data_IF_272244763150
#
_entry.id   IF_272244763150
#
_cell.length_a   1.000
_cell.length_b   1.000
_cell.length_c   1.000
_cell.angle_alpha   90.00
_cell.angle_beta   90.00
_cell.angle_gamma   90.00
#
_symmetry.space_group_name_H-M   'P 1'
#
loop_
_entity.id
_entity.type
_entity.pdbx_description
1 polymer ?
#
# COMPACT_ATOMS: atom_id res chain seq x y z
N UNK A 1 46.97 35.86 -31.55
CA UNK A 1 46.27 34.99 -30.42
C UNK A 1 46.31 33.47 -30.51
N UNK A 2 47.25 32.49 -29.69
CA UNK A 2 46.54 31.49 -29.82
C UNK A 2 45.09 31.34 -29.84
N UNK A 3 44.65 29.99 -30.78
CA UNK A 3 43.33 30.01 -31.09
C UNK A 3 42.25 29.54 -30.34
N UNK A 4 42.75 29.06 -29.05
CA UNK A 4 42.30 28.74 -27.41
C UNK A 4 42.02 30.52 -27.11
N UNK A 5 42.90 31.16 -27.00
CA UNK A 5 42.62 32.51 -26.41
C UNK A 5 41.96 33.31 -26.77
N UNK A 6 41.33 33.31 -28.83
CA UNK A 6 40.14 33.43 -29.05
C UNK A 6 38.84 32.88 -28.10
N UNK A 7 39.08 31.27 -28.55
CA UNK A 7 37.70 30.78 -28.46
C UNK A 7 37.43 30.93 -26.79
N UNK A 8 38.44 31.27 -25.67
CA UNK A 8 38.24 31.71 -24.49
C UNK A 8 37.51 33.20 -24.88
N UNK A 9 38.11 34.00 -25.46
CA UNK A 9 37.35 35.87 -25.41
C UNK A 9 35.65 35.75 -25.84
N UNK A 10 35.80 34.90 -27.13
CA UNK A 10 34.27 34.69 -27.39
C UNK A 10 32.90 33.99 -26.29
N UNK A 11 34.03 32.75 -25.67
CA UNK A 11 33.22 32.31 -24.35
C UNK A 11 32.76 33.41 -23.42
N UNK A 12 33.51 34.27 -23.00
CA UNK A 12 33.71 35.30 -21.43
C UNK A 12 32.83 36.15 -22.35
N UNK A 13 32.72 36.42 -23.84
CA UNK A 13 31.73 37.66 -24.44
C UNK A 13 30.56 37.36 -24.52
N UNK A 14 30.04 35.97 -24.65
CA UNK A 14 28.74 35.39 -24.97
C UNK A 14 28.01 34.90 -23.43
N UNK A 15 29.09 34.78 -22.57
CA UNK A 15 28.50 34.63 -20.94
C UNK A 15 27.92 35.86 -20.44
N UNK A 16 28.52 36.92 -20.98
CA UNK A 16 28.77 38.71 -21.01
C UNK A 16 27.61 39.07 -21.24
N UNK A 17 26.92 38.81 -22.38
CA UNK A 17 25.89 38.93 -23.39
C UNK A 17 24.59 38.50 -23.07
N UNK A 18 24.38 37.00 -22.17
CA UNK A 18 23.31 36.40 -21.45
C UNK A 18 23.35 36.79 -20.14
N UNK A 19 24.28 37.28 -19.98
CA UNK A 19 24.08 38.40 -17.93
C UNK A 19 23.23 39.46 -18.54
N UNK A 20 22.92 39.66 -19.32
CA UNK A 20 22.79 41.27 -20.01
C UNK A 20 21.55 40.92 -19.92
N UNK A 21 20.83 39.88 -20.82
CA UNK A 21 19.36 39.83 -21.33
C UNK A 21 19.89 39.56 -23.08
N UNK A 22 21.39 39.59 -23.25
CA UNK A 22 21.20 40.15 -24.64
C UNK A 22 21.50 39.05 -25.67
N UNK A 23 20.22 38.03 -26.02
CA UNK A 23 20.42 36.74 -26.52
C UNK A 23 20.98 36.51 -27.47
N UNK A 24 20.69 37.54 -28.50
CA UNK A 24 20.88 38.18 -29.84
C UNK A 24 22.23 38.11 -30.09
N UNK A 25 23.01 38.70 -29.39
CA UNK A 25 24.14 39.31 -29.65
C UNK A 25 25.32 37.79 -28.70
N UNK A 26 24.55 37.07 -27.85
CA UNK A 26 24.99 35.49 -27.49
C UNK A 26 25.23 35.05 -28.19
N UNK A 27 24.16 34.60 -28.90
CA UNK A 27 23.86 33.43 -30.20
C UNK A 27 24.64 33.90 -31.10
N UNK A 28 24.76 34.96 -31.47
CA UNK A 28 25.60 35.48 -32.86
C UNK A 28 27.42 35.34 -31.79
N UNK A 29 27.94 35.60 -31.53
CA UNK A 29 29.19 35.46 -30.60
C UNK A 29 29.41 33.73 -30.59
N UNK A 30 28.42 33.11 -30.39
CA UNK A 30 28.60 31.54 -30.31
C UNK A 30 28.64 30.92 -31.52
N UNK A 31 28.17 31.62 -32.48
CA UNK A 31 28.41 30.96 -33.86
C UNK A 31 29.39 31.34 -34.59
N UNK A 32 30.43 31.92 -34.15
CA UNK A 32 31.53 32.21 -34.34
C UNK A 32 32.83 31.65 -33.89
N UNK A 33 32.45 30.34 -32.69
CA UNK A 33 33.25 29.32 -32.39
C UNK A 33 33.03 28.53 -33.21
N UNK A 34 34.46 27.53 -32.95
CA UNK A 34 34.48 26.15 -33.89
C UNK A 34 33.74 25.24 -33.39
N UNK A 35 33.94 25.22 -31.63
CA UNK A 35 32.75 24.42 -31.00
C UNK A 35 32.43 25.04 -29.50
N UNK A 36 30.72 25.37 -29.68
CA UNK A 36 30.59 26.35 -29.08
C UNK A 36 30.25 25.57 -27.70
N UNK A 37 30.17 26.22 -26.49
CA UNK A 37 29.70 24.85 -25.06
C UNK A 37 28.22 24.99 -25.63
N UNK A 38 28.11 23.96 -25.12
CA UNK A 38 26.13 23.54 -25.82
C UNK A 38 24.78 24.00 -24.91
N UNK A 39 25.50 24.04 -23.76
CA UNK A 39 24.52 24.96 -22.46
C UNK A 39 24.73 26.56 -22.93
N UNK A 40 25.62 26.87 -23.14
CA UNK A 40 25.59 28.20 -23.25
C UNK A 40 24.76 28.56 -24.65
N UNK A 41 24.88 27.83 -25.95
CA UNK A 41 24.14 27.87 -26.85
C UNK A 41 22.05 27.27 -26.78
N UNK A 42 22.27 26.67 -26.01
CA UNK A 42 20.69 26.41 -25.66
C UNK A 42 19.88 27.55 -24.31
N UNK A 43 20.89 27.87 -23.89
CA UNK A 43 20.68 29.25 -23.07
C UNK A 43 20.23 30.28 -24.27
N UNK A 44 21.24 30.70 -25.12
CA UNK A 44 20.83 32.08 -25.73
C UNK A 44 19.42 31.70 -26.84
N UNK A 45 19.58 29.90 -27.29
CA UNK A 45 18.18 29.86 -28.22
C UNK A 45 17.17 29.89 -27.12
N UNK A 46 17.16 29.47 -26.30
CA UNK A 46 15.35 29.68 -25.36
C UNK A 46 15.41 31.00 -25.03
N UNK A 47 16.27 31.86 -24.80
CA UNK A 47 15.93 33.28 -24.34
C UNK A 47 15.78 33.85 -25.90
N UNK A 48 15.46 33.64 -27.42
CA UNK A 48 15.28 34.03 -28.26
C UNK A 48 13.89 33.45 -28.80
N UNK A 49 13.47 32.48 -28.16
CA UNK A 49 12.24 31.63 -28.73
C UNK A 49 12.53 30.34 -29.84
N UNK A 50 13.84 30.29 -29.70
CA UNK A 50 14.41 29.06 -31.22
C UNK A 50 14.43 27.72 -30.76
N UNK A 51 13.24 27.30 -30.71
CA UNK A 51 12.82 25.72 -30.24
C UNK A 51 13.81 24.75 -30.69
N UNK A 52 13.60 24.67 -31.73
CA UNK A 52 14.84 23.61 -32.40
C UNK A 52 16.20 24.13 -32.14
N UNK A 53 17.15 25.50 -31.90
CA UNK A 53 17.79 25.35 -32.17
C UNK A 53 18.73 24.82 -30.25
N UNK A 54 17.75 25.41 -29.58
CA UNK A 54 17.81 24.72 -28.25
C UNK A 54 17.86 23.40 -27.91
N UNK A 55 16.96 22.40 -28.69
CA UNK A 55 16.71 21.22 -28.56
C UNK A 55 17.63 20.63 -29.18
N UNK A 56 18.61 20.87 -30.22
CA UNK A 56 19.48 20.52 -30.90
C UNK A 56 20.63 21.12 -30.48
N UNK A 57 20.69 22.19 -29.19
CA UNK A 57 22.05 22.08 -28.57
C UNK A 57 22.09 21.26 -27.59
N UNK A 58 20.87 21.05 -26.15
CA UNK A 58 20.78 20.04 -25.40
C UNK A 58 20.80 18.62 -25.90
N UNK A 59 20.53 18.23 -27.52
CA UNK A 59 20.43 17.18 -27.66
C UNK A 59 22.20 16.66 -27.97
N UNK A 60 23.43 17.59 -28.24
CA UNK A 60 24.52 17.08 -28.08
C UNK A 60 25.48 16.98 -26.68
N UNK A 61 24.84 17.69 -25.62
CA UNK A 61 24.96 17.12 -24.34
C UNK A 61 24.46 16.24 -23.98
N UNK A 62 23.19 15.26 -23.90
CA UNK A 62 22.64 14.60 -23.89
C UNK A 62 23.12 12.98 -24.59
N UNK A 63 23.74 13.44 -25.55
CA UNK A 63 24.41 12.54 -26.33
C UNK A 63 25.85 11.85 -25.61
N UNK A 64 26.25 12.77 -25.33
CA UNK A 64 27.83 12.83 -24.06
C UNK A 64 27.58 12.25 -22.68
N UNK A 65 26.13 12.63 -22.02
CA UNK A 65 25.84 12.38 -20.95
C UNK A 65 24.50 12.23 -20.93
N UNK A 66 23.91 11.72 -21.22
CA UNK A 66 22.68 10.94 -21.13
C UNK A 66 21.61 11.52 -20.00
N UNK A 67 22.47 11.30 -18.69
CA UNK A 67 21.85 11.95 -17.26
C UNK A 67 22.08 13.25 -16.87
N UNK A 68 22.90 13.93 -17.61
CA UNK A 68 22.57 15.89 -17.46
C UNK A 68 21.66 16.30 -16.75
N UNK A 69 21.98 16.36 -15.66
CA UNK A 69 20.55 17.14 -14.95
C UNK A 69 20.29 18.23 -15.83
N UNK A 70 21.13 19.51 -15.87
CA UNK A 70 20.81 20.83 -16.38
C UNK A 70 19.71 20.79 -17.82
N UNK A 71 21.07 19.55 -18.34
CA UNK A 71 20.18 19.64 -20.14
C UNK A 71 18.62 18.57 -20.08
N UNK A 72 18.27 18.11 -19.27
CA UNK A 72 17.09 17.13 -19.02
C UNK A 72 16.46 18.08 -18.67
N UNK A 73 16.65 18.83 -17.72
CA UNK A 73 15.37 19.80 -17.44
C UNK A 73 15.37 20.72 -18.03
N UNK A 74 16.02 21.23 -18.87
CA UNK A 74 15.97 22.17 -19.67
C UNK A 74 15.14 21.43 -21.03
N UNK A 75 15.25 19.83 -21.23
CA UNK A 75 14.65 19.50 -22.77
C UNK A 75 13.34 19.13 -22.34
N UNK A 76 12.95 19.29 -21.20
CA UNK A 76 11.39 18.90 -20.98
C UNK A 76 10.85 20.39 -20.93
N UNK A 77 11.95 21.40 -20.32
CA UNK A 77 11.03 23.07 -20.70
C UNK A 77 10.74 23.16 -22.11
N UNK A 78 11.66 22.94 -22.78
CA UNK A 78 11.33 23.10 -24.24
C UNK A 78 10.48 22.57 -24.78
N UNK A 79 10.12 21.09 -23.85
CA UNK A 79 8.91 20.29 -24.70
C UNK A 79 7.58 20.91 -24.41
N UNK A 80 7.78 21.49 -23.17
CA UNK A 80 6.14 22.36 -22.44
C UNK A 80 6.27 23.68 -23.30
N UNK A 81 6.97 24.17 -23.80
CA UNK A 81 6.90 25.07 -24.59
C UNK A 81 6.71 24.95 -26.29
N UNK A 82 6.57 23.63 -26.43
CA UNK A 82 6.00 22.83 -27.96
C UNK A 82 4.65 22.65 -27.64
N UNK A 83 4.43 22.23 -26.29
CA UNK A 83 2.88 21.82 -26.29
C UNK A 83 2.75 19.94 -25.58
N UNK A 84 4.48 19.66 -25.93
CA UNK A 84 4.46 18.26 -25.41
C UNK A 84 4.45 17.85 -24.15
N UNK A 85 3.50 18.26 -23.59
CA UNK A 85 3.02 18.00 -21.88
C UNK A 85 3.75 16.45 -21.43
N UNK A 86 3.12 15.08 -22.45
CA UNK A 86 3.43 13.74 -22.35
C UNK A 86 5.24 13.74 -22.28
N UNK A 87 5.52 14.34 -23.38
CA UNK A 87 7.08 14.29 -23.83
C UNK A 87 8.02 14.86 -22.93
N UNK A 88 7.60 16.07 -21.94
CA UNK A 88 7.81 16.77 -21.40
C UNK A 88 8.16 16.03 -19.37
N UNK A 89 7.03 15.53 -19.72
CA UNK A 89 6.81 14.66 -18.08
C UNK A 89 7.97 13.50 -18.26
N UNK A 90 8.06 13.03 -19.32
CA UNK A 90 9.02 11.91 -19.36
C UNK A 90 10.61 12.11 -19.49
N UNK A 91 11.09 13.28 -19.34
CA UNK A 91 12.94 14.32 -19.25
C UNK A 91 12.33 14.69 -17.87
N UNK A 92 11.39 14.98 -16.88
CA UNK A 92 11.02 15.81 -16.24
C UNK A 92 11.25 14.02 -14.72
N UNK A 93 10.47 13.28 -15.13
CA UNK A 93 10.83 12.47 -14.16
C UNK A 93 12.17 11.32 -14.36
N UNK A 94 12.58 11.72 -15.47
CA UNK A 94 14.56 10.93 -15.93
C UNK A 94 15.37 11.91 -15.03
N UNK A 95 14.84 13.19 -14.71
CA UNK A 95 15.95 14.39 -14.26
C UNK A 95 15.35 14.01 -12.39
N UNK A 96 14.30 14.05 -11.98
CA UNK A 96 14.17 13.96 -10.50
C UNK A 96 14.68 12.45 -9.93
N UNK A 97 14.40 11.82 -10.93
CA UNK A 97 15.08 10.39 -10.52
C UNK A 97 16.70 10.23 -10.39
N UNK A 98 17.45 10.86 -11.22
CA UNK A 98 18.78 10.90 -11.31
C UNK A 98 19.02 12.00 -10.18
N UNK A 99 18.41 13.35 -9.90
CA UNK A 99 18.61 13.71 -8.57
C UNK A 99 18.29 13.12 -7.51
N UNK A 100 17.37 12.22 -7.19
CA UNK A 100 17.10 11.35 -6.07
C UNK A 100 18.10 10.51 -6.11
N UNK A 101 19.07 10.03 -7.21
CA UNK A 101 20.26 9.19 -7.27
C UNK A 101 21.71 9.57 -6.55
N UNK A 102 21.62 11.23 -7.65
CA UNK A 102 23.03 11.38 -6.92
C UNK A 102 23.26 12.75 -6.30
N UNK A 103 22.05 13.45 -5.93
CA UNK A 103 22.27 14.89 -5.40
C UNK A 103 22.01 15.63 -6.86
N UNK A 104 21.82 16.69 -6.14
CA UNK A 104 21.07 17.73 -7.16
C UNK A 104 21.69 19.51 -6.53
N UNK A 105 22.52 19.84 -7.44
CA UNK A 105 23.29 21.20 -7.26
C UNK A 105 22.35 22.33 -6.53
N UNK A 106 22.18 23.20 -5.11
CA UNK A 106 21.34 24.01 -4.38
C UNK A 106 20.59 24.74 -5.87
N UNK A 107 21.52 25.29 -6.95
CA UNK A 107 21.17 26.32 -8.51
C UNK A 107 20.03 25.26 -9.05
N UNK A 108 19.98 24.23 -9.23
CA UNK A 108 18.64 23.38 -9.63
C UNK A 108 17.59 22.87 -9.15
N UNK A 109 17.59 23.54 -7.76
CA UNK A 109 16.47 23.16 -6.89
C UNK A 109 15.29 23.64 -7.17
N UNK A 110 15.13 24.87 -7.63
CA UNK A 110 13.94 26.18 -8.31
C UNK A 110 13.39 24.92 -9.56
N UNK A 111 14.50 24.46 -10.29
CA UNK A 111 14.29 24.08 -11.35
C UNK A 111 13.35 22.53 -11.18
N UNK A 112 13.90 21.91 -9.98
CA UNK A 112 13.57 20.51 -9.98
C UNK A 112 11.73 20.59 -9.36
N UNK A 113 11.66 21.57 -8.27
CA UNK A 113 10.38 22.18 -8.10
C UNK A 113 9.83 22.35 -9.34
N UNK A 114 9.78 22.57 -10.22
CA UNK A 114 9.00 23.26 -11.15
C UNK A 114 8.85 21.89 -12.16
N UNK A 115 9.59 20.81 -12.54
CA UNK A 115 9.51 20.31 -13.08
C UNK A 115 8.45 19.36 -12.24
N UNK A 116 8.55 19.03 -10.96
CA UNK A 116 7.95 18.09 -10.24
C UNK A 116 6.34 18.67 -10.16
N UNK A 117 5.70 20.21 -10.37
CA UNK A 117 4.30 20.89 -10.24
C UNK A 117 4.11 20.15 -11.54
N UNK A 118 4.97 20.50 -12.69
CA UNK A 118 4.24 20.09 -14.40
C UNK A 118 4.42 18.80 -14.20
N UNK A 119 4.81 17.70 -13.42
CA UNK A 119 4.31 16.39 -13.69
C UNK A 119 2.92 16.15 -12.60
N UNK A 120 2.90 17.08 -11.70
CA UNK A 120 1.97 16.39 -11.10
C UNK A 120 0.45 17.82 -11.32
N UNK A 121 1.17 18.59 -12.53
CA UNK A 121 -0.33 19.58 -13.08
C UNK A 121 -0.85 18.28 -14.11
N UNK A 122 0.05 17.82 -15.16
CA UNK A 122 0.01 16.74 -16.19
C UNK A 122 -0.93 15.86 -15.43
N UNK A 123 -0.33 15.12 -14.39
CA UNK A 123 -1.41 14.35 -13.68
C UNK A 123 -2.48 14.41 -13.46
N UNK A 124 -2.58 15.72 -12.78
CA UNK A 124 -4.29 16.21 -12.34
C UNK A 124 -5.15 16.54 -13.78
N UNK A 125 -4.44 16.60 -14.60
CA UNK A 125 -5.16 17.18 -15.97
C UNK A 125 -5.25 15.70 -16.53
N UNK A 126 -4.73 15.10 -16.85
CA UNK A 126 -4.94 13.32 -16.86
C UNK A 126 -5.99 12.71 -16.13
N UNK A 127 -6.19 12.82 -14.88
CA UNK A 127 -7.06 12.54 -14.02
C UNK A 127 -8.37 12.65 -14.10
N UNK A 128 -8.83 14.34 -14.01
CA UNK A 128 -9.66 14.92 -14.78
C UNK A 128 -10.23 14.58 -16.16
N UNK A 129 -9.60 14.15 -17.01
CA UNK A 129 -9.63 13.70 -18.46
C UNK A 129 -10.50 12.26 -18.12
N UNK A 130 -9.51 11.49 -17.40
CA UNK A 130 -9.81 9.81 -17.32
C UNK A 130 -11.80 10.36 -16.41
N UNK A 131 -12.06 10.88 -15.29
CA UNK A 131 -13.05 11.04 -14.37
C UNK A 131 -13.74 11.30 -15.59
N UNK A 132 -13.71 12.72 -16.41
CA UNK A 132 -14.89 13.14 -17.49
C UNK A 132 -15.52 12.15 -18.47
N UNK A 133 -14.25 11.33 -18.56
CA UNK A 133 -15.06 10.32 -19.51
C UNK A 133 -15.69 9.16 -19.06
N UNK A 134 -16.06 9.26 -17.31
CA UNK A 134 -16.90 7.87 -16.86
C UNK A 134 -17.77 8.94 -15.62
N UNK A 135 -18.29 10.00 -16.02
CA UNK A 135 -18.81 10.52 -15.27
C UNK A 135 -20.65 10.72 -15.25
N UNK A 136 -20.86 10.20 -16.11
CA UNK A 136 -22.09 9.69 -16.48
C UNK A 136 -22.26 7.72 -15.93
N UNK A 137 -21.58 7.74 -15.60
CA UNK A 137 -21.96 5.91 -14.83
C UNK A 137 -21.90 6.04 -13.98
N UNK A 138 -22.57 4.77 -13.11
CA UNK A 138 -22.22 4.44 -11.55
C UNK A 138 -21.43 4.33 -10.88
N UNK A 139 -21.34 4.85 -9.86
CA UNK A 139 -19.83 4.53 -8.86
C UNK A 139 -19.40 3.44 -9.30
N UNK A 140 -18.37 2.41 -9.84
CA UNK A 140 -17.83 1.20 -10.04
C UNK A 140 -16.75 1.10 -9.21
N UNK A 141 -16.52 0.76 -8.23
CA UNK A 141 -14.99 0.40 -6.92
C UNK A 141 -13.93 0.22 -7.73
N UNK A 142 -14.39 -1.02 -8.65
CA UNK A 142 -13.15 -1.62 -9.51
C UNK A 142 -13.05 -0.40 -10.71
N UNK A 143 -13.39 0.25 -10.87
CA UNK A 143 -13.01 1.13 -11.71
C UNK A 143 -11.97 2.54 -11.57
N UNK A 144 -12.78 2.76 -9.89
CA UNK A 144 -11.86 3.85 -9.14
C UNK A 144 -10.50 3.01 -8.90
N UNK A 145 -10.64 2.09 -7.94
CA UNK A 145 -8.92 1.21 -7.72
C UNK A 145 -8.32 0.94 -9.09
N UNK A 146 -8.67 0.79 -10.29
CA UNK A 146 -7.58 0.72 -11.55
C UNK A 146 -7.41 1.56 -11.61
N UNK A 147 -7.92 3.14 -11.82
CA UNK A 147 -7.79 4.30 -11.99
C UNK A 147 -6.80 4.50 -10.94
N UNK A 148 -6.96 4.56 -10.06
CA UNK A 148 -6.00 4.68 -8.75
C UNK A 148 -4.34 4.12 -8.99
N UNK A 149 -4.67 2.40 -9.31
CA UNK A 149 -3.43 2.22 -9.62
C UNK A 149 -3.08 2.96 -11.16
N UNK A 150 -3.47 3.30 -12.10
CA UNK A 150 -2.69 3.70 -13.43
C UNK A 150 -2.14 4.81 -13.24
N UNK A 151 -2.50 6.22 -11.86
CA UNK A 151 -2.47 7.08 -11.95
C UNK A 151 -1.12 6.79 -11.07
N UNK A 152 -0.79 5.90 -10.17
CA UNK A 152 0.09 5.56 -9.15
C UNK A 152 -0.05 6.07 -8.03
N UNK A 153 -1.43 6.20 -7.31
CA UNK A 153 -2.13 6.27 -6.00
C UNK A 153 -2.52 5.22 -5.31
N UNK A 154 -2.38 4.23 -5.49
CA UNK A 154 -2.47 2.89 -4.89
C UNK A 154 -1.19 2.04 -5.61
N UNK A 155 -0.96 1.20 -4.87
CA UNK A 155 -0.10 -0.12 -5.35
C UNK A 155 -0.70 -1.47 -5.41
N UNK A 156 -0.22 -2.30 -5.97
CA UNK A 156 -0.96 -3.90 -6.34
C UNK A 156 -0.55 -4.53 -5.16
N UNK A 157 -1.56 -5.10 -4.46
CA UNK A 157 -1.95 -5.43 -3.07
C UNK A 157 -2.41 -7.09 -3.32
N UNK A 158 -1.30 -8.28 -3.46
CA UNK A 158 -1.20 -10.13 -3.61
C UNK A 158 -1.38 -10.42 -1.96
N UNK A 159 -2.14 -11.82 -2.66
CA UNK A 159 -1.73 -12.54 -1.69
C UNK A 159 -0.14 -13.15 -1.19
N UNK A 160 -0.21 -12.58 0.11
CA UNK A 160 1.16 -13.64 0.20
C UNK A 160 1.55 -14.17 1.75
N UNK A 161 1.12 -15.22 1.89
CA UNK A 161 0.66 -15.91 2.80
C UNK A 161 1.81 -16.49 3.51
N UNK A 162 2.79 -16.48 4.62
CA UNK A 162 4.05 -16.62 4.93
C UNK A 162 4.00 -18.26 5.75
N UNK A 163 2.84 -19.31 5.12
CA UNK A 163 3.24 -20.73 5.09
C UNK A 163 3.04 -21.44 4.10
N UNK A 164 1.82 -21.25 3.67
CA UNK A 164 1.46 -21.75 2.34
C UNK A 164 0.39 -21.36 1.75
N UNK A 165 0.49 -21.33 0.04
CA UNK A 165 0.32 -20.75 -0.72
C UNK A 165 -0.54 -21.69 -1.49
N UNK A 166 -2.26 -21.16 -1.91
CA UNK A 166 -3.03 -22.54 -2.40
C UNK A 166 -3.07 -21.56 -3.69
N UNK A 167 -2.95 -22.09 -5.16
CA UNK A 167 -2.89 -21.26 -6.12
C UNK A 167 -4.39 -21.25 -6.71
N UNK A 168 -4.83 -20.27 -7.87
CA UNK A 168 -5.80 -19.70 -8.22
C UNK A 168 -6.87 -19.52 -7.71
N UNK A 169 -7.02 -19.10 -6.47
CA UNK A 169 -7.64 -18.08 -5.92
C UNK A 169 -7.50 -17.02 -6.39
N UNK A 170 -9.17 -15.91 -5.92
CA UNK A 170 -9.18 -14.63 -6.43
C UNK A 170 -8.37 -13.40 -6.02
N UNK A 171 -7.77 -12.58 -6.01
CA UNK A 171 -7.46 -11.59 -5.39
C UNK A 171 -8.09 -10.76 -4.54
N UNK A 172 -8.88 -11.36 -3.30
CA UNK A 172 -9.73 -10.14 -3.22
C UNK A 172 -9.80 -9.60 -1.38
N UNK A 173 -9.17 -8.32 -1.18
CA UNK A 173 -9.30 -8.32 0.04
C UNK A 173 -10.21 -8.53 0.63
N UNK A 174 -11.75 -8.12 0.59
CA UNK A 174 -12.82 -8.07 1.36
C UNK A 174 -14.28 -9.06 0.49
N UNK A 175 -14.72 -9.59 1.19
CA UNK A 175 -15.68 -10.28 0.90
C UNK A 175 -17.22 -10.02 1.65
N UNK A 176 -18.47 -9.73 0.52
CA UNK A 176 -19.60 -9.45 1.33
C UNK A 176 -19.96 -9.62 2.00
N UNK A 177 -20.87 -9.50 3.05
CA UNK A 177 -21.87 -10.25 3.95
C UNK A 177 -23.09 -11.18 3.56
N UNK A 178 -23.43 -10.50 2.15
CA UNK A 178 -24.87 -11.59 1.19
C UNK A 178 -24.07 -12.24 0.43
N UNK A 179 -22.72 -12.72 0.37
CA UNK A 179 -22.14 -13.60 -0.12
C UNK A 179 -21.97 -15.12 0.78
N UNK A 180 -22.42 -14.81 2.11
CA UNK A 180 -22.74 -15.72 2.78
C UNK A 180 -24.05 -16.00 3.56
N UNK A 181 -24.24 -17.34 3.25
CA UNK A 181 -25.71 -18.08 4.13
C UNK A 181 -25.78 -17.74 5.36
N UNK A 182 -25.17 -18.13 6.32
CA UNK A 182 -24.67 -18.34 7.18
C UNK A 182 -24.33 -16.61 7.83
N UNK A 183 -24.15 -15.59 7.79
CA UNK A 183 -23.71 -14.33 8.45
C UNK A 183 -25.17 -13.69 8.88
N UNK A 184 -26.48 -14.10 8.49
CA UNK A 184 -27.68 -13.43 8.85
C UNK A 184 -27.73 -14.11 10.63
N UNK A 185 -27.39 -15.52 10.85
CA UNK A 185 -27.47 -15.86 11.84
C UNK A 185 -26.97 -15.72 12.75
N UNK A 186 -25.56 -15.72 12.50
CA UNK A 186 -24.31 -15.01 13.71
C UNK A 186 -24.92 -13.71 13.79
N UNK A 187 -24.85 -12.41 12.65
CA UNK A 187 -25.00 -11.38 12.79
C UNK A 187 -26.46 -11.09 13.71
N UNK A 188 -27.74 -12.03 13.94
CA UNK A 188 -28.65 -11.57 14.77
C UNK A 188 -28.34 -11.96 16.40
N UNK A 189 -27.17 -13.36 16.47
CA UNK A 189 -26.99 -13.41 17.73
C UNK A 189 -26.26 -11.90 18.95
N UNK A 190 -26.02 -11.18 17.57
CA UNK A 190 -24.66 -10.35 18.31
C UNK A 190 -24.99 -9.82 20.05
N UNK A 191 -26.30 -9.55 20.26
CA UNK A 191 -26.60 -8.55 21.38
C UNK A 191 -26.32 -9.68 22.85
N UNK A 192 -26.56 -11.26 22.07
CA UNK A 192 -26.79 -12.16 22.66
C UNK A 192 -25.29 -12.22 23.35
N UNK A 193 -24.23 -12.61 22.54
CA UNK A 193 -22.87 -12.26 22.61
C UNK A 193 -22.13 -11.18 22.95
N UNK A 194 -22.67 -9.90 23.25
CA UNK A 194 -22.54 -8.70 23.74
C UNK A 194 -22.94 -9.09 25.09
N UNK A 195 -24.02 -9.46 25.54
CA UNK A 195 -24.46 -9.97 27.09
C UNK A 195 -23.26 -10.92 27.94
N UNK A 196 -22.88 -11.97 26.96
CA UNK A 196 -21.64 -13.01 27.18
C UNK A 196 -20.16 -12.18 27.64
N UNK A 197 -19.94 -11.03 26.63
CA UNK A 197 -18.87 -10.27 26.93
C UNK A 197 -18.56 -9.67 28.09
N UNK A 198 -20.03 -9.32 28.12
CA UNK A 198 -20.23 -7.68 29.24
C UNK A 198 -20.29 -8.66 30.74
N UNK A 199 -20.35 -9.75 31.03
CA UNK A 199 -20.25 -10.55 32.10
C UNK A 199 -19.19 -11.56 32.20
N UNK A 200 -18.33 -11.85 31.50
CA UNK A 200 -16.89 -12.70 30.98
C UNK A 200 -15.75 -10.81 31.82
N UNK A 201 -16.21 -9.64 31.46
CA UNK A 201 -15.14 -8.43 31.65
C UNK A 201 -15.46 -7.97 32.77
N UNK A 202 -17.04 -8.13 33.37
CA UNK A 202 -17.17 -7.63 34.61
C UNK A 202 -15.94 -8.51 35.96
N UNK A 203 -16.15 -9.76 35.60
CA UNK A 203 -14.65 -10.43 36.41
C UNK A 203 -13.27 -10.51 36.03
N UNK A 204 -13.17 -10.41 34.87
CA UNK A 204 -11.67 -9.76 34.09
C UNK A 204 -11.55 -8.83 32.95
N UNK A 205 -11.66 -7.72 33.23
CA UNK A 205 -11.76 -6.68 32.07
C UNK A 205 -10.52 -6.68 31.05
N UNK A 206 -9.90 -7.69 31.50
CA UNK A 206 -8.56 -7.49 30.38
C UNK A 206 -8.18 -8.96 30.11
N UNK A 207 -8.03 -9.07 28.71
CA UNK A 207 -7.56 -10.86 28.05
C UNK A 207 -6.39 -10.58 27.68
N UNK A 208 -5.51 -11.60 28.27
CA UNK A 208 -4.12 -12.19 27.87
C UNK A 208 -3.88 -11.64 26.46
N UNK A 209 -2.64 -11.07 26.71
CA UNK A 209 -1.33 -10.85 25.32
C UNK A 209 -2.27 -11.29 24.43
N UNK A 210 -2.53 -11.26 23.11
CA UNK A 210 -2.60 -11.83 21.69
C UNK A 210 -1.51 -12.72 21.12
N UNK A 211 -0.28 -11.88 21.29
CA UNK A 211 0.93 -12.08 21.20
C UNK A 211 1.66 -12.94 21.97
N UNK A 212 2.09 -13.80 22.59
CA UNK A 212 2.90 -14.43 23.62
C UNK A 212 4.12 -14.86 23.18
N UNK A 213 5.30 -14.94 23.91
CA UNK A 213 6.35 -15.00 24.14
C UNK A 213 6.46 -16.66 24.57
N UNK A 214 6.67 -17.35 23.05
CA UNK A 214 6.76 -19.10 23.32
C UNK A 214 8.07 -19.25 24.27
N UNK A 215 8.00 -20.58 25.26
CA UNK A 215 8.62 -20.91 25.87
C UNK A 215 9.96 -21.66 25.31
N UNK A 216 9.82 -22.40 24.24
CA UNK A 216 10.16 -23.53 23.29
C UNK A 216 11.12 -23.02 21.90
N UNK A 217 10.80 -21.78 21.99
CA UNK A 217 11.21 -21.61 20.06
C UNK A 217 11.30 -19.75 20.09
N UNK A 218 11.84 -19.35 19.30
CA UNK A 218 12.52 -17.79 19.28
C UNK A 218 11.38 -16.90 19.15
N UNK A 219 11.10 -15.71 20.25
CA UNK A 219 10.07 -14.73 19.83
C UNK A 219 9.64 -14.32 18.74
N UNK A 220 8.35 -14.21 18.72
CA UNK A 220 7.58 -13.47 17.43
C UNK A 220 8.29 -11.95 17.06
N UNK A 221 8.38 -11.78 16.12
CA UNK A 221 8.94 -10.43 15.75
C UNK A 221 7.82 -9.61 15.84
N UNK A 222 7.02 -8.78 16.69
CA UNK A 222 6.10 -8.26 16.78
C UNK A 222 6.10 -7.30 17.81
N UNK A 223 5.64 -5.54 17.51
CA UNK A 223 6.19 -4.94 18.45
C UNK A 223 4.77 -5.18 19.96
N UNK A 224 3.90 -5.53 19.78
CA UNK A 224 3.06 -5.70 20.46
C UNK A 224 3.07 -7.08 21.50
N UNK A 225 4.20 -8.15 21.37
CA UNK A 225 4.55 -9.27 22.17
C UNK A 225 4.91 -9.13 23.02
N UNK A 226 3.64 -9.75 24.05
CA UNK A 226 3.04 -9.66 25.75
C UNK A 226 2.21 -8.49 26.02
N UNK A 227 2.06 -8.20 25.00
CA UNK A 227 1.50 -6.15 25.38
C UNK A 227 -0.36 -6.74 25.44
N UNK A 228 -0.74 -6.08 27.06
CA UNK A 228 -2.22 -6.73 26.67
C UNK A 228 -3.24 -4.98 26.23
N UNK A 229 -2.84 -4.51 25.19
CA UNK A 229 -3.32 -3.87 24.39
C UNK A 229 -3.89 -3.99 23.16
N UNK A 230 -3.29 -5.62 22.77
CA UNK A 230 -4.18 -6.04 22.32
C UNK A 230 -4.52 -7.55 22.72
N UNK A 231 -5.61 -7.81 23.06
CA UNK A 231 -5.79 -9.22 24.25
C UNK A 231 -6.43 -10.11 22.88
N UNK A 232 -6.43 -11.13 23.90
CA UNK A 232 -7.67 -12.60 23.11
C UNK A 232 -8.17 -13.31 24.23
N UNK A 233 -9.21 -13.26 23.78
CA UNK A 233 -10.11 -14.31 24.49
C UNK A 233 -10.33 -15.66 23.95
N UNK A 234 -9.98 -16.69 23.79
CA UNK A 234 -9.88 -17.65 22.97
C UNK A 234 -11.16 -19.05 23.12
N UNK A 235 -11.75 -19.36 22.52
CA UNK A 235 -12.97 -20.18 22.27
C UNK A 235 -12.64 -21.84 21.28
N UNK A 236 -11.49 -21.11 20.77
CA UNK A 236 -11.08 -22.44 19.96
C UNK A 236 -9.41 -22.13 19.61
N UNK A 237 -8.48 -22.87 20.23
CA UNK A 237 -7.06 -22.60 19.90
C UNK A 237 -6.71 -23.71 19.62
N UNK A 238 -5.76 -23.77 18.38
CA UNK A 238 -5.13 -24.41 17.50
C UNK A 238 -6.28 -25.93 17.62
N UNK A 239 -7.24 -25.68 16.87
CA UNK A 239 -8.47 -26.17 16.67
C UNK A 239 -9.23 -27.33 17.61
N UNK A 240 -8.39 -27.12 19.00
CA UNK A 240 -9.20 -27.13 20.06
C UNK A 240 -10.35 -26.67 21.20
N UNK A 241 -11.18 -26.59 21.50
CA UNK A 241 -12.96 -25.91 22.43
C UNK A 241 -11.76 -25.68 23.72
N UNK A 242 -11.53 -24.43 23.76
CA UNK A 242 -11.32 -24.01 25.41
C UNK A 242 -12.34 -23.91 26.55
N UNK A 243 -12.47 -25.35 27.20
CA UNK A 243 -13.68 -25.69 27.54
C UNK A 243 -14.20 -24.71 28.47
N UNK A 244 -13.70 -24.22 29.32
CA UNK A 244 -14.10 -23.14 30.52
C UNK A 244 -14.14 -21.98 29.86
N UNK A 245 -13.80 -21.13 28.50
CA UNK A 245 -14.56 -20.31 27.87
C UNK A 245 -15.94 -20.62 27.16
N UNK A 246 -15.90 -21.57 26.84
CA UNK A 246 -17.15 -22.05 26.27
C UNK A 246 -18.04 -22.77 26.92
N UNK A 247 -18.13 -22.93 28.04
CA UNK A 247 -19.25 -23.37 29.27
C UNK A 247 -19.78 -21.85 29.36
N UNK A 248 -19.02 -20.93 29.50
CA UNK A 248 -19.73 -19.56 29.92
C UNK A 248 -19.98 -18.77 28.44
N UNK A 249 -19.71 -19.27 27.57
CA UNK A 249 -20.06 -17.92 26.34
C UNK A 249 -21.09 -19.09 25.09
N UNK A 250 -21.98 -19.79 25.93
CA UNK A 250 -22.69 -20.72 25.01
C UNK A 250 -23.63 -20.13 23.65
N UNK A 251 -23.75 -18.95 24.18
CA UNK A 251 -24.63 -17.83 22.07
C UNK A 251 -23.26 -17.94 21.52
N UNK A 252 -22.10 -17.87 22.18
CA UNK A 252 -21.04 -17.78 21.40
C UNK A 252 -21.13 -18.80 20.25
N UNK A 253 -20.65 -19.87 20.96
CA UNK A 253 -20.68 -21.33 20.38
C UNK A 253 -21.97 -21.84 19.82
N UNK A 254 -23.17 -21.26 19.67
CA UNK A 254 -23.78 -21.85 19.00
C UNK A 254 -23.95 -20.67 17.49
N UNK A 255 -23.83 -19.04 17.57
CA UNK A 255 -23.22 -18.81 16.69
C UNK A 255 -21.80 -19.37 15.92
N UNK A 256 -21.23 -19.33 16.60
CA UNK A 256 -19.78 -19.73 15.69
C UNK A 256 -20.16 -21.80 14.63
N UNK A 257 -21.31 -22.36 15.40
CA UNK A 257 -21.78 -23.73 14.20
C UNK A 257 -22.04 -23.34 13.35
N UNK A 258 -22.55 -21.83 12.98
CA UNK A 258 -23.44 -21.99 12.09
C UNK A 258 -22.21 -21.73 10.56
N UNK A 259 -21.16 -21.43 11.02
CA UNK A 259 -19.73 -20.84 9.98
C UNK A 259 -19.18 -22.05 9.71
N UNK A 260 -19.22 -22.34 8.20
CA UNK A 260 -17.93 -23.33 7.37
C UNK A 260 -16.36 -23.20 7.87
N UNK A 261 -16.18 -23.57 9.04
CA UNK A 261 -14.82 -23.55 10.03
C UNK A 261 -14.15 -24.55 9.61
N UNK A 262 -12.78 -23.99 8.74
CA UNK A 262 -12.13 -25.50 8.82
C UNK A 262 -11.89 -26.54 10.45
N UNK A 263 -11.82 -27.93 10.01
CA UNK A 263 -11.57 -28.62 11.18
C UNK A 263 -10.18 -29.37 10.76
N UNK A 264 -9.49 -29.27 11.54
CA UNK A 264 -7.85 -29.59 11.44
C UNK A 264 -7.41 -29.88 12.47
N UNK A 265 -7.15 -30.84 12.71
CA UNK A 265 -6.52 -30.99 14.40
C UNK A 265 -4.78 -30.31 14.29
N UNK A 266 -4.78 -30.08 15.36
CA UNK A 266 -4.03 -28.78 16.26
C UNK A 266 -3.61 -27.84 15.58
N UNK A 267 -4.63 -27.27 14.55
CA UNK A 267 -4.32 -25.85 13.48
C UNK A 267 -5.87 -25.19 13.75
N UNK A 268 -6.71 -25.68 13.55
CA UNK A 268 -8.01 -24.77 13.05
C UNK A 268 -9.37 -25.71 13.68
N UNK A 269 -10.12 -25.58 14.38
CA UNK A 269 -10.44 -23.89 14.42
C UNK A 269 -9.90 -22.79 14.91
N UNK A 270 -9.89 -21.83 14.98
CA UNK A 270 -9.40 -20.36 15.58
C UNK A 270 -10.69 -19.77 15.85
N UNK A 271 -11.26 -19.44 16.77
CA UNK A 271 -12.17 -18.06 17.34
C UNK A 271 -11.94 -17.38 18.23
N UNK A 272 -12.13 -16.21 18.88
CA UNK A 272 -11.62 -15.20 19.68
C UNK A 272 -12.46 -14.17 20.13
N UNK A 273 -12.37 -14.04 21.09
CA UNK A 273 -12.29 -11.87 21.44
C UNK A 273 -11.32 -11.30 21.43
N UNK A 274 -11.43 -10.38 20.14
CA UNK A 274 -10.04 -9.62 20.04
C UNK A 274 -10.42 -8.44 19.92
N UNK A 275 -9.66 -8.01 21.16
CA UNK A 275 -9.17 -7.11 22.11
C UNK A 275 -8.49 -5.61 21.40
N UNK A 276 -8.61 -4.48 21.23
CA UNK A 276 -7.57 -4.00 20.72
C UNK A 276 -7.98 -2.27 21.89
N UNK A 277 -7.00 -1.62 22.63
CA UNK A 277 -7.47 -0.60 23.50
C UNK A 277 -6.89 0.52 22.72
N UNK A 278 -7.26 1.47 23.20
CA UNK A 278 -7.10 3.22 22.68
C UNK A 278 -5.70 3.12 22.31
N UNK A 279 -5.25 3.60 20.83
CA UNK A 279 -3.48 4.16 20.90
C UNK A 279 -3.06 2.98 20.51
N UNK A 280 -3.30 1.44 20.12
CA UNK A 280 -2.49 0.57 19.95
C UNK A 280 -2.91 0.35 18.00
N UNK A 281 -2.16 0.43 17.52
CA UNK A 281 -1.60 0.16 15.63
C UNK A 281 -1.14 -1.08 15.71
N UNK A 282 -1.83 -2.68 15.23
CA UNK A 282 -1.26 -3.67 14.75
C UNK A 282 -0.96 -3.60 13.35
N UNK A 283 0.98 -3.64 13.11
CA UNK A 283 1.54 -2.90 11.84
C UNK A 283 0.85 -4.00 10.69
N UNK A 284 1.23 -3.51 9.82
CA UNK A 284 1.19 -4.46 8.65
C UNK A 284 2.14 -5.85 8.01
N UNK A 285 0.62 -6.77 8.59
CA UNK A 285 1.39 -7.81 8.31
C UNK A 285 0.54 -9.03 7.38
N UNK A 286 0.10 -10.11 7.33
CA UNK A 286 0.31 -11.20 6.27
C UNK A 286 0.28 -12.22 7.31
N UNK A 287 -1.09 -12.88 7.31
CA UNK A 287 -1.71 -14.43 7.51
C UNK A 287 -0.70 -15.56 7.01
N UNK A 288 -1.01 -16.59 7.86
CA UNK A 288 -0.30 -17.47 7.22
C UNK A 288 -0.61 -18.48 6.03
N UNK A 289 -1.78 -18.29 6.20
CA UNK A 289 -2.83 -18.87 5.07
C UNK A 289 -3.36 -18.64 3.94
N UNK A 290 -3.56 -18.70 2.87
CA UNK A 290 -4.65 -18.29 2.06
C UNK A 290 -5.97 -18.90 1.88
N UNK A 291 -5.89 -20.19 2.38
CA UNK A 291 -6.89 -21.43 2.12
C UNK A 291 -8.26 -21.29 3.17
N UNK A 292 -7.83 -19.74 4.03
CA UNK A 292 -8.98 -19.40 4.83
C UNK A 292 -9.24 -17.82 4.71
N UNK A 293 -10.67 -17.16 5.09
CA UNK A 293 -11.03 -16.00 5.36
C UNK A 293 -11.09 -15.83 6.56
N UNK A 294 -10.63 -14.45 7.54
CA UNK A 294 -11.17 -14.04 8.91
C UNK A 294 -12.06 -13.26 8.87
N UNK A 295 -13.17 -13.72 9.91
CA UNK A 295 -14.47 -12.64 10.04
C UNK A 295 -14.18 -12.22 11.45
N UNK A 296 -14.25 -11.17 11.01
CA UNK A 296 -14.97 -10.36 12.51
C UNK A 296 -16.67 -9.77 12.34
N UNK A 297 -17.09 -10.29 13.68
CA UNK A 297 -18.36 -9.56 14.46
C UNK A 297 -18.12 -8.58 15.20
N UNK A 298 -18.16 -7.34 15.28
CA UNK A 298 -18.18 -6.19 15.53
C UNK A 298 -18.92 -6.40 16.59
N UNK A 299 -18.58 -6.71 18.59
CA UNK A 299 -19.29 -6.28 19.44
C UNK A 299 -19.49 -4.84 20.28
N UNK A 300 -17.97 -4.63 20.28
CA UNK A 300 -17.98 -2.86 20.90
C UNK A 300 -17.08 -2.62 19.76
N UNK A 301 -17.45 -1.26 19.12
CA UNK A 301 -16.96 -0.35 18.57
C UNK A 301 -16.24 0.99 18.88
N UNK A 302 -15.51 1.16 18.17
CA UNK A 302 -14.70 2.64 18.85
C UNK A 302 -14.82 3.68 17.77
N UNK A 303 -14.75 4.97 17.79
CA UNK A 303 -14.44 5.62 16.84
C UNK A 303 -13.16 5.90 16.03
N UNK A 304 -12.73 6.52 14.63
CA UNK A 304 -11.57 6.35 14.54
C UNK A 304 -10.51 4.85 14.54
N UNK A 305 -11.43 3.79 14.77
CA UNK A 305 -11.02 2.25 14.87
C UNK A 305 -11.12 1.93 13.05
N UNK A 306 -10.38 1.39 12.80
CA UNK A 306 -10.43 0.26 11.00
C UNK A 306 -9.56 -0.49 10.95
N UNK A 307 -9.89 -1.63 10.09
CA UNK A 307 -8.84 -2.60 9.34
C UNK A 307 -8.58 -1.93 7.98
N UNK A 308 -7.13 -1.88 7.50
CA UNK A 308 -7.10 -1.77 6.28
C UNK A 308 -6.89 -3.33 6.03
N UNK A 309 -7.11 -3.68 4.36
CA UNK A 309 -6.97 -5.08 4.09
C UNK A 309 -6.29 -4.51 2.38
N UNK A 310 -5.48 -4.57 2.04
CA UNK A 310 -4.87 -4.13 0.54
C UNK A 310 -4.57 -2.65 0.66
N UNK A 311 -5.33 -2.16 -0.54
CA UNK A 311 -5.54 -1.19 -1.06
C UNK A 311 -7.14 -0.46 0.12
N UNK A 312 -8.03 -0.92 0.94
CA UNK A 312 -9.17 -0.80 1.36
C UNK A 312 -9.28 -1.05 2.55
N UNK A 313 -9.64 0.51 3.36
CA UNK A 313 -10.30 0.49 4.04
C UNK A 313 -11.13 0.15 4.89
N UNK A 314 -11.90 -0.32 6.09
CA UNK A 314 -13.02 -0.33 6.55
C UNK A 314 -13.01 0.15 7.82
N UNK A 315 -13.77 0.77 8.39
CA UNK A 315 -14.45 0.74 9.78
C UNK A 315 -15.15 -0.34 10.33
N UNK A 316 -15.18 -0.61 11.35
CA UNK A 316 -16.66 -1.56 12.03
C UNK A 316 -17.69 -1.23 12.26
N UNK A 317 -18.78 -1.67 11.61
CA UNK A 317 -20.07 -1.16 12.64
C UNK A 317 -20.57 -2.17 13.65
N UNK A 318 -21.66 -1.70 14.23
CA UNK A 318 -21.94 -2.46 15.31
C UNK A 318 -22.72 -3.75 14.74
N UNK A 319 -22.50 -5.08 14.82
CA UNK A 319 -23.24 -6.08 14.43
C UNK A 319 -22.96 -6.38 13.14
N UNK A 320 -21.75 -5.46 11.97
CA UNK A 320 -22.15 -5.78 10.81
C UNK A 320 -20.92 -6.39 10.79
N UNK A 321 -20.75 -7.73 10.43
CA UNK A 321 -19.91 -8.64 9.40
C UNK A 321 -18.80 -7.84 8.96
N UNK A 322 -17.07 -8.18 8.79
CA UNK A 322 -16.48 -7.48 8.13
C UNK A 322 -15.51 -9.01 7.75
N UNK A 323 -15.60 -9.15 6.71
CA UNK A 323 -14.70 -10.97 6.39
C UNK A 323 -13.89 -10.61 5.15
N UNK A 324 -12.51 -10.96 5.49
CA UNK A 324 -11.42 -10.73 4.39
C UNK A 324 -10.47 -11.66 4.60
N UNK A 325 -9.70 -11.59 3.30
CA UNK A 325 -8.59 -12.46 3.22
C UNK A 325 -7.27 -12.10 3.99
N UNK A 326 -6.77 -12.34 5.22
CA UNK A 326 -5.62 -12.28 6.13
C UNK A 326 -4.25 -12.10 5.20
N UNK A 327 -4.25 -13.48 4.47
CA UNK A 327 -2.81 -13.31 3.33
C UNK A 327 -2.68 -12.27 2.25
N UNK A 328 -3.56 -11.26 2.44
CA UNK A 328 -3.15 -10.13 2.27
C UNK A 328 -2.78 -8.78 3.25
N UNK A 329 -1.67 -8.30 2.50
CA UNK A 329 -1.22 -7.26 3.24
C UNK A 329 -2.28 -6.17 4.26
N UNK A 330 -2.44 -6.69 5.65
CA UNK A 330 -3.78 -6.16 6.56
C UNK A 330 -2.97 -5.68 7.60
N UNK A 331 -3.51 -4.41 7.96
CA UNK A 331 -3.41 -3.70 9.59
C UNK A 331 -4.49 -3.38 10.08
N UNK A 332 -4.22 -3.38 11.20
CA UNK A 332 -5.77 -2.67 12.03
C UNK A 332 -5.48 -1.65 13.39
N UNK A 333 -5.99 -0.30 13.43
CA UNK A 333 -5.62 0.48 14.61
C UNK A 333 -7.43 0.79 15.67
N UNK A 334 -6.75 1.46 16.60
CA UNK A 334 -7.63 1.90 17.28
C UNK A 334 -7.10 3.15 17.70
N UNK A 335 -7.29 4.39 17.34
CA UNK A 335 -7.27 5.89 17.31
C UNK A 335 -8.34 6.54 18.57
N UNK A 336 -9.13 5.88 18.41
CA UNK A 336 -10.24 5.87 19.61
C UNK A 336 -9.87 6.19 20.83
N UNK A 337 -10.94 6.55 21.70
CA UNK A 337 -10.57 6.67 23.25
C UNK A 337 -11.29 5.51 23.87
N UNK A 338 -11.76 4.58 23.30
CA UNK A 338 -12.77 3.64 23.80
C UNK A 338 -12.30 2.15 23.56
N UNK A 339 -12.44 1.12 23.94
CA UNK A 339 -11.73 -0.35 23.45
C UNK A 339 -12.45 -0.75 22.71
N UNK A 340 -11.86 -1.17 21.31
CA UNK A 340 -13.11 -2.32 20.53
C UNK A 340 -12.59 -3.31 20.72
N UNK A 341 -13.68 -4.05 20.31
CA UNK A 341 -13.94 -5.60 20.90
C UNK A 341 -14.59 -6.46 19.28
N UNK A 342 -14.04 -7.45 18.70
CA UNK A 342 -14.82 -8.14 18.21
C UNK A 342 -14.78 -9.77 18.71
N UNK A 343 -15.41 -10.69 17.92
CA UNK A 343 -16.00 -11.96 17.85
C UNK A 343 -14.78 -11.77 16.20
N UNK A 344 -13.51 -12.78 16.45
CA UNK A 344 -12.67 -12.90 15.10
C UNK A 344 -12.81 -14.76 15.22
N UNK A 345 -12.95 -15.17 14.08
CA UNK A 345 -12.93 -16.63 13.95
C UNK A 345 -12.61 -16.93 11.99
N UNK A 346 -12.42 -18.53 11.71
CA UNK A 346 -11.83 -18.21 10.75
C UNK A 346 -13.00 -19.35 9.95
N UNK A 347 -12.86 -19.07 8.40
CA UNK A 347 -13.88 -19.69 7.73
C UNK A 347 -13.11 -20.30 6.21
N UNK A 348 -13.65 -21.45 5.77
CA UNK A 348 -13.04 -21.78 4.59
C UNK A 348 -12.79 -20.90 3.74
N UNK A 349 -12.77 -20.55 2.42
CA UNK A 349 -12.62 -20.07 1.40
C UNK A 349 -13.76 -20.88 0.39
N UNK A 350 -14.67 -19.48 0.57
CA UNK A 350 -16.09 -20.28 -0.45
C UNK A 350 -15.75 -20.93 -1.82
N UNK A 351 -14.32 -20.17 -2.94
CA UNK A 351 -13.83 -20.82 -3.92
C UNK A 351 -12.96 -22.31 -3.49
N UNK A 352 -12.57 -22.68 -2.48
CA UNK A 352 -11.91 -23.93 -2.40
C UNK A 352 -13.42 -25.03 -2.03
N UNK A 353 -13.44 -26.25 -3.06
CA UNK A 353 -14.27 -27.48 -3.04
C UNK A 353 -14.24 -28.19 -2.09
N UNK A 354 -14.98 -29.17 -1.83
CA UNK A 354 -15.10 -30.35 -0.80
C UNK A 354 -14.11 -31.11 -0.42
N UNK A 355 -13.73 -31.40 -1.98
CA UNK A 355 -12.57 -32.68 -2.23
C UNK A 355 -11.08 -31.94 -1.79
N UNK A 356 -11.24 -30.66 -1.97
CA UNK A 356 -9.86 -29.96 -1.87
C UNK A 356 -10.03 -29.43 -0.12
N UNK A 357 -11.07 -29.27 0.39
CA UNK A 357 -11.03 -29.15 1.89
C UNK A 357 -10.52 -30.23 2.64
N UNK A 358 -10.97 -31.51 2.04
CA UNK A 358 -10.38 -32.71 2.77
C UNK A 358 -8.83 -33.24 2.39
N UNK A 359 -8.42 -32.83 1.15
CA UNK A 359 -7.11 -33.43 0.72
C UNK A 359 -5.95 -32.02 1.53
N UNK A 360 -6.64 -30.49 1.61
CA UNK A 360 -6.42 -29.58 2.66
C UNK A 360 -6.14 -29.66 4.51
N UNK A 361 -7.01 -30.10 4.26
CA UNK A 361 -6.98 -30.91 6.01
C UNK A 361 -5.99 -32.41 5.89
N UNK A 362 -6.44 -33.04 5.11
CA UNK A 362 -4.87 -34.28 5.26
C UNK A 362 -3.48 -33.50 5.33
N UNK A 363 -2.98 -32.73 4.15
CA UNK A 363 -2.40 -32.40 4.16
C UNK A 363 -1.30 -31.49 5.13
N UNK A 364 -1.94 -30.85 6.05
CA UNK A 364 -2.08 -29.78 7.09
C UNK A 364 -1.83 -30.95 8.54
N UNK A 365 -2.43 -31.81 8.71
CA UNK A 365 -2.60 -32.72 9.29
C UNK A 365 -1.17 -33.79 9.33
N UNK A 366 -0.59 -33.71 8.16
CA UNK A 366 0.81 -34.57 7.33
C UNK A 366 1.89 -33.77 8.22
N UNK A 367 1.84 -32.39 7.56
CA UNK A 367 2.44 -31.48 8.29
C UNK A 367 2.91 -31.74 9.55
N UNK A 368 2.04 -31.53 9.95
CA UNK A 368 2.29 -31.49 11.83
C UNK A 368 2.37 -32.63 12.44
N UNK A 369 2.57 -34.22 11.95
CA UNK A 369 2.78 -35.21 11.95
C UNK A 369 4.37 -35.22 12.24
N UNK A 370 4.57 -34.63 10.67
CA UNK A 370 6.23 -34.65 10.16
C UNK A 370 7.11 -33.62 10.98
N UNK A 371 7.14 -34.62 12.31
CA UNK A 371 8.46 -33.72 13.18
C UNK A 371 7.91 -33.22 14.87
N UNK A 372 8.67 -32.77 15.42
CA UNK A 372 7.61 -32.79 16.76
C UNK A 372 6.87 -31.51 16.57
N UNK A 373 5.38 -31.50 17.49
CA UNK A 373 4.79 -30.81 17.26
C UNK A 373 4.90 -28.78 16.95
N UNK A 374 4.83 -28.36 16.55
CA UNK A 374 4.83 -26.76 16.10
C UNK A 374 3.35 -26.08 16.49
N UNK A 375 4.03 -25.69 17.26
CA UNK A 375 2.68 -24.69 18.23
C UNK A 375 2.52 -23.57 17.63
N UNK A 376 1.21 -22.59 17.45
CA UNK A 376 1.17 -21.80 16.75
C UNK A 376 1.44 -20.54 17.84
N UNK A 377 2.53 -19.63 17.63
CA UNK A 377 2.50 -18.21 18.76
C UNK A 377 2.00 -16.92 18.92
N UNK A 378 0.80 -16.99 17.50
CA UNK A 378 0.22 -15.49 17.47
C UNK A 378 0.40 -14.95 15.93
#
# INVERSE_FOLDING_TARGET
MTDRAREQTLQDAAIAALRRGDAAVARATLSEMADPPAMLLAQACNRLGDLDGEQAALNRILQQDMRNLPAMLAMGQNLIRRGDERGASIWFRGALAQAAATGAPPALQPLLQQAQASIAQSGRKFEDHLSAAIADLPALPRIAQATDLLLGKSELYLQQPSMFYFPGLPQRAFYERNEFAWVPAIEAATDAIIAELNDVRAGAPDFAPYVQTPTDRPAPNNPLRDDPSWGAYYFWQQGEIVADHAARCPAVMAALDHADRPMIAGRSPMALWSLLKPGTHIQPHHGLLNTRLICHLPLIVADNCALRVGAETRAWAPGEMLIFDDSIEHEAWNRGNDTRVVLLFEVWRPEIHAEERIALTRLFEAIDQFGPKQVDAG
#
